data_IF_074759192206
#
_entry.id   IF_074759192206
#
_cell.length_a   1.000
_cell.length_b   1.000
_cell.length_c   1.000
_cell.angle_alpha   90.00
_cell.angle_beta   90.00
_cell.angle_gamma   90.00
#
_symmetry.space_group_name_H-M   'P 1'
#
loop_
_entity.id
_entity.type
_entity.pdbx_description
1 polymer ?
#
# COMPACT_ATOMS: atom_id res chain seq x y z
N UNK A 1 34.45 8.54 -24.61
CA UNK A 1 33.72 9.66 -25.40
C UNK A 1 32.43 9.48 -26.59
N UNK A 2 31.76 10.43 -26.33
CA UNK A 2 29.91 10.38 -27.15
C UNK A 2 30.55 10.70 -28.43
N UNK A 3 29.24 10.15 -29.46
CA UNK A 3 29.48 10.30 -31.02
C UNK A 3 28.14 10.76 -31.23
N UNK A 4 27.78 11.80 -31.92
CA UNK A 4 26.29 11.83 -32.80
C UNK A 4 26.40 11.75 -34.01
N UNK A 5 25.95 11.05 -35.12
CA UNK A 5 26.25 10.78 -36.25
C UNK A 5 27.22 11.24 -36.90
N UNK A 6 28.25 10.36 -35.91
CA UNK A 6 29.60 10.08 -36.47
C UNK A 6 30.24 11.27 -36.25
N UNK A 7 30.12 12.21 -35.20
CA UNK A 7 30.82 13.97 -34.67
C UNK A 7 31.12 13.26 -33.71
N UNK A 8 32.18 14.15 -32.63
CA UNK A 8 32.35 14.40 -31.26
C UNK A 8 31.07 15.04 -30.74
N UNK A 9 30.47 14.42 -29.81
CA UNK A 9 29.35 15.43 -29.00
C UNK A 9 29.69 15.61 -27.69
N UNK A 10 29.65 16.69 -27.03
CA UNK A 10 30.39 16.66 -25.84
C UNK A 10 28.85 17.38 -25.35
N UNK A 11 28.84 16.46 -23.70
CA UNK A 11 27.68 17.46 -22.89
C UNK A 11 27.40 18.80 -22.49
N UNK A 12 26.30 19.25 -22.64
CA UNK A 12 26.53 20.94 -22.09
C UNK A 12 25.85 20.63 -20.40
N UNK A 13 26.44 21.43 -19.84
CA UNK A 13 26.08 21.74 -18.85
C UNK A 13 24.50 21.37 -18.01
N UNK A 14 23.63 21.80 -18.63
CA UNK A 14 22.42 21.81 -18.54
C UNK A 14 22.13 20.24 -18.69
N UNK A 15 22.95 19.65 -19.47
CA UNK A 15 22.28 18.25 -19.85
C UNK A 15 23.02 17.25 -18.58
N UNK A 16 24.11 17.36 -18.08
CA UNK A 16 24.97 17.24 -17.10
C UNK A 16 24.05 17.14 -15.71
N UNK A 17 23.51 18.62 -15.58
CA UNK A 17 22.80 19.36 -14.20
C UNK A 17 21.94 18.20 -14.28
N UNK A 18 20.95 17.92 -15.04
CA UNK A 18 19.56 17.08 -15.48
C UNK A 18 19.64 15.74 -15.17
N UNK A 19 21.00 14.92 -15.59
CA UNK A 19 21.58 13.66 -15.33
C UNK A 19 21.64 13.26 -14.09
N UNK A 20 22.86 14.48 -13.01
CA UNK A 20 23.04 14.32 -11.89
C UNK A 20 21.72 15.05 -10.97
N UNK A 21 20.85 15.46 -11.66
CA UNK A 21 19.58 15.38 -10.26
C UNK A 21 19.15 14.30 -10.68
N UNK A 22 18.86 13.47 -11.66
CA UNK A 22 18.13 12.34 -11.89
C UNK A 22 18.71 11.20 -10.81
N UNK A 23 19.67 11.45 -10.34
CA UNK A 23 20.41 10.42 -9.78
C UNK A 23 20.62 11.22 -8.34
N UNK A 24 19.66 11.82 -7.88
CA UNK A 24 20.13 12.60 -6.71
C UNK A 24 21.28 13.05 -6.02
N UNK A 25 21.93 13.47 -7.28
CA UNK A 25 23.36 14.27 -7.07
C UNK A 25 23.96 13.12 -6.07
N UNK A 26 23.87 11.81 -6.00
CA UNK A 26 24.72 10.40 -5.80
C UNK A 26 25.49 9.94 -6.50
N UNK A 27 26.38 9.67 -6.54
CA UNK A 27 27.52 8.72 -7.16
C UNK A 27 28.17 7.84 -6.39
N UNK A 28 28.69 6.61 -6.77
CA UNK A 28 29.08 6.31 -8.23
C UNK A 28 27.38 5.34 -8.11
N UNK A 29 26.52 5.74 -9.10
CA UNK A 29 25.18 4.89 -9.96
C UNK A 29 25.13 3.63 -9.55
N UNK A 30 24.95 3.22 -9.51
CA UNK A 30 24.80 1.23 -9.76
C UNK A 30 23.81 0.88 -10.98
N UNK A 31 24.53 -0.20 -11.87
CA UNK A 31 23.75 -0.64 -13.14
C UNK A 31 23.76 -1.81 -12.82
N UNK A 32 22.54 -2.45 -12.99
CA UNK A 32 21.79 -4.16 -12.67
C UNK A 32 21.29 -4.94 -13.35
N UNK A 33 20.97 -5.97 -13.48
CA UNK A 33 19.88 -6.62 -13.61
C UNK A 33 18.49 -6.09 -13.61
N UNK A 34 17.62 -5.83 -14.83
CA UNK A 34 16.50 -6.05 -14.26
C UNK A 34 15.92 -7.10 -13.50
N UNK A 35 14.53 -6.66 -12.73
CA UNK A 35 14.14 -8.50 -11.57
C UNK A 35 13.58 -9.11 -12.80
N UNK A 36 12.91 -8.83 -13.65
CA UNK A 36 12.50 -9.87 -14.78
C UNK A 36 13.56 -10.64 -15.44
N UNK A 37 14.85 -10.40 -15.28
CA UNK A 37 16.23 -11.52 -15.69
C UNK A 37 16.63 -12.12 -14.75
N UNK A 38 15.94 -12.07 -13.32
CA UNK A 38 16.73 -12.46 -12.19
C UNK A 38 15.37 -13.84 -12.10
N UNK A 39 15.68 -15.13 -12.05
CA UNK A 39 15.03 -15.78 -12.03
C UNK A 39 15.28 -16.48 -10.90
N UNK A 40 14.19 -17.47 -9.99
CA UNK A 40 14.40 -18.08 -8.78
C UNK A 40 14.92 -19.23 -9.85
N UNK A 41 15.83 -20.07 -8.74
CA UNK A 41 16.90 -20.90 -9.32
C UNK A 41 15.63 -22.32 -9.07
N UNK A 42 15.70 -22.98 -10.39
CA UNK A 42 14.79 -24.32 -10.68
C UNK A 42 15.37 -25.66 -9.44
N UNK A 43 17.03 -25.45 -9.51
CA UNK A 43 17.26 -26.14 -8.60
C UNK A 43 17.05 -26.12 -6.90
N UNK A 44 16.06 -27.08 -6.44
CA UNK A 44 15.53 -26.98 -5.28
C UNK A 44 16.63 -26.94 -3.98
N UNK A 45 17.72 -27.36 -4.23
CA UNK A 45 18.98 -27.00 -3.25
C UNK A 45 19.85 -25.81 -3.63
N UNK A 46 19.71 -25.09 -4.76
CA UNK A 46 20.11 -23.85 -4.69
C UNK A 46 19.58 -22.37 -4.34
N UNK A 47 19.71 -21.81 -3.12
CA UNK A 47 18.99 -20.80 -2.69
C UNK A 47 19.63 -19.36 -3.41
N UNK A 48 20.41 -18.93 -3.94
CA UNK A 48 20.66 -18.13 -5.02
C UNK A 48 20.09 -18.27 -6.50
N UNK A 49 19.57 -16.67 -7.03
CA UNK A 49 18.94 -16.50 -7.80
C UNK A 49 19.39 -16.83 -9.50
N UNK A 50 19.02 -17.70 -10.20
CA UNK A 50 19.50 -17.76 -11.68
C UNK A 50 19.91 -16.68 -12.12
N UNK A 51 20.89 -16.13 -12.74
CA UNK A 51 21.28 -14.72 -13.27
C UNK A 51 22.17 -14.69 -14.09
N UNK A 52 22.20 -14.25 -15.68
CA UNK A 52 23.35 -14.13 -16.72
C UNK A 52 24.21 -13.95 -16.03
N UNK A 53 25.70 -14.79 -16.60
CA UNK A 53 26.40 -14.99 -16.09
C UNK A 53 27.70 -13.70 -16.41
N UNK A 54 26.94 -13.56 -17.51
CA UNK A 54 27.68 -11.78 -18.05
C UNK A 54 26.99 -11.48 -19.23
N UNK A 55 26.65 -10.06 -19.25
CA UNK A 55 26.15 -9.82 -20.45
C UNK A 55 27.29 -8.54 -21.29
N UNK A 56 26.69 -8.82 -22.40
CA UNK A 56 27.82 -7.71 -23.66
C UNK A 56 26.98 -6.77 -24.15
N UNK A 57 26.91 -5.63 -24.71
CA UNK A 57 25.91 -4.92 -25.48
C UNK A 57 26.54 -4.17 -25.94
N UNK A 58 26.55 -3.72 -28.00
CA UNK A 58 26.99 -2.64 -28.15
C UNK A 58 26.87 -0.95 -27.52
N UNK A 59 27.56 -0.17 -27.21
CA UNK A 59 27.47 1.10 -27.20
C UNK A 59 27.58 2.28 -27.91
N UNK A 60 26.22 1.24 -29.14
CA UNK A 60 25.84 2.03 -30.17
C UNK A 60 24.18 2.17 -30.24
N UNK A 61 23.59 2.72 -30.87
CA UNK A 61 21.77 2.82 -30.72
C UNK A 61 21.48 4.16 -31.70
N UNK A 62 20.19 3.66 -32.09
CA UNK A 62 19.70 4.55 -33.34
C UNK A 62 18.18 5.05 -32.62
N UNK A 63 18.19 6.42 -32.19
CA UNK A 63 17.16 6.90 -31.88
C UNK A 63 16.63 7.82 -32.79
N UNK A 64 15.23 7.37 -32.94
CA UNK A 64 14.12 8.43 -33.77
C UNK A 64 14.04 9.71 -32.81
N UNK A 65 13.79 10.14 -33.79
CA UNK A 65 13.21 12.20 -33.33
C UNK A 65 12.51 12.31 -34.49
N UNK A 66 11.77 13.65 -34.08
CA UNK A 66 10.81 14.13 -34.95
C UNK A 66 11.73 15.04 -36.03
N UNK A 67 12.73 14.99 -36.61
CA UNK A 67 13.90 15.43 -37.23
C UNK A 67 14.08 14.07 -38.37
N UNK A 68 13.77 12.39 -38.04
CA UNK A 68 14.79 11.35 -38.67
C UNK A 68 15.52 10.58 -37.69
N UNK A 69 16.37 9.87 -37.67
CA UNK A 69 16.95 9.30 -36.86
C UNK A 69 18.54 9.79 -36.70
N UNK A 70 18.76 9.56 -35.75
CA UNK A 70 20.11 9.78 -34.58
C UNK A 70 21.21 8.44 -34.79
N UNK A 71 22.24 8.05 -35.09
CA UNK A 71 23.06 7.32 -34.61
C UNK A 71 24.06 8.29 -33.26
N UNK A 72 23.78 7.34 -32.15
CA UNK A 72 24.71 7.68 -31.37
C UNK A 72 25.26 6.52 -31.01
N UNK A 73 26.57 6.83 -30.40
CA UNK A 73 27.51 5.62 -30.01
C UNK A 73 28.52 6.44 -28.70
N UNK A 74 29.13 5.11 -28.17
CA UNK A 74 30.21 6.24 -27.22
C UNK A 74 31.22 5.26 -27.46
N UNK A 75 32.52 5.14 -27.28
CA UNK A 75 33.68 4.81 -27.67
C UNK A 75 35.24 5.56 -27.07
N UNK A 76 35.78 4.58 -26.69
CA UNK A 76 37.52 5.27 -26.15
C UNK A 76 38.03 6.17 -26.87
N UNK A 77 38.01 5.65 -28.31
CA UNK A 77 38.86 5.99 -29.17
C UNK A 77 38.38 5.88 -30.77
N UNK A 78 39.23 6.69 -31.79
CA UNK A 78 38.68 6.67 -33.35
C UNK A 78 39.94 6.55 -33.77
N UNK A 79 40.35 5.38 -34.57
CA UNK A 79 41.53 5.03 -35.63
C UNK A 79 40.57 5.20 -37.02
N UNK A 80 41.46 5.89 -37.93
CA UNK A 80 41.34 5.86 -39.08
C UNK A 80 42.07 4.72 -39.51
N UNK A 81 41.52 3.64 -40.57
CA UNK A 81 42.36 2.69 -41.32
C UNK A 81 42.94 3.23 -42.82
N UNK A 82 43.87 2.29 -43.16
CA UNK A 82 44.30 2.63 -44.17
C UNK A 82 44.12 3.10 -45.72
N UNK A 83 42.44 3.20 -45.67
CA UNK A 83 41.50 3.39 -46.52
C UNK A 83 41.06 4.63 -46.33
N UNK A 84 40.79 5.04 -45.18
CA UNK A 84 40.31 6.50 -44.54
C UNK A 84 38.88 5.89 -43.98
N UNK A 85 38.68 4.64 -43.56
CA UNK A 85 37.38 4.28 -43.11
C UNK A 85 37.77 4.51 -41.41
N UNK A 86 36.84 5.62 -41.00
CA UNK A 86 36.68 5.58 -39.42
C UNK A 86 36.56 4.21 -38.77
N UNK A 87 37.21 3.50 -38.02
CA UNK A 87 37.25 2.27 -36.75
C UNK A 87 36.89 3.42 -35.63
N UNK A 88 35.71 3.04 -35.10
CA UNK A 88 35.69 3.34 -33.93
C UNK A 88 36.21 2.10 -32.96
N UNK A 89 37.20 2.11 -31.93
CA UNK A 89 37.36 1.48 -30.80
C UNK A 89 36.36 1.17 -29.44
N UNK A 90 35.04 0.68 -29.14
CA UNK A 90 34.60 0.35 -28.49
C UNK A 90 35.21 -0.86 -27.51
N UNK A 91 34.76 -0.87 -26.51
CA UNK A 91 34.50 -1.70 -25.55
C UNK A 91 33.18 -2.34 -25.91
N UNK A 92 32.83 -3.35 -25.86
CA UNK A 92 31.35 -3.74 -25.31
C UNK A 92 30.86 -3.24 -24.38
N UNK A 93 30.01 -2.99 -24.14
CA UNK A 93 29.60 -2.73 -22.47
C UNK A 93 29.17 -4.17 -21.68
N UNK A 94 30.25 -4.50 -20.81
CA UNK A 94 30.32 -5.66 -20.09
C UNK A 94 29.88 -5.62 -18.62
N UNK A 95 29.10 -6.30 -18.02
CA UNK A 95 28.81 -6.46 -16.57
C UNK A 95 28.80 -7.81 -16.23
N UNK A 96 28.75 -8.17 -15.09
CA UNK A 96 28.30 -9.77 -14.60
C UNK A 96 27.35 -9.06 -13.62
N UNK A 97 26.06 -9.25 -13.58
CA UNK A 97 25.24 -8.67 -12.51
C UNK A 97 25.30 -7.58 -12.03
N UNK A 98 26.11 -6.48 -11.50
CA UNK A 98 26.55 -5.15 -11.12
C UNK A 98 27.68 -4.15 -12.29
N UNK A 99 27.69 -3.29 -11.99
CA UNK A 99 28.61 -2.07 -12.37
C UNK A 99 28.32 -0.58 -11.83
N UNK A 100 29.88 -0.22 -11.27
CA UNK A 100 29.41 1.00 -10.85
C UNK A 100 29.85 1.86 -11.79
N UNK A 101 29.53 3.19 -12.10
CA UNK A 101 29.89 4.29 -12.83
C UNK A 101 30.15 5.25 -12.20
N UNK A 102 30.83 5.95 -11.79
CA UNK A 102 31.64 6.80 -11.02
C UNK A 102 30.67 8.50 -12.13
N UNK A 103 31.06 9.40 -10.95
CA UNK A 103 30.65 10.94 -12.06
C UNK A 103 31.86 10.94 -13.27
N UNK A 104 32.61 10.42 -13.32
CA UNK A 104 33.55 10.60 -14.38
C UNK A 104 33.13 9.87 -15.74
N UNK A 105 32.16 8.87 -15.45
CA UNK A 105 31.59 8.36 -16.44
C UNK A 105 30.11 8.90 -16.87
N UNK A 106 29.97 10.14 -16.76
CA UNK A 106 28.79 10.78 -16.98
C UNK A 106 28.33 10.88 -18.29
N UNK A 107 29.64 11.13 -19.51
CA UNK A 107 29.11 10.84 -20.96
C UNK A 107 28.65 9.12 -20.97
N UNK A 108 29.02 7.96 -20.51
CA UNK A 108 28.55 6.57 -20.11
C UNK A 108 27.22 7.00 -20.09
N UNK A 109 27.05 7.02 -18.67
CA UNK A 109 25.62 7.47 -17.83
C UNK A 109 24.61 7.87 -18.64
N UNK A 110 25.37 8.73 -19.41
CA UNK A 110 24.31 9.79 -20.43
C UNK A 110 23.61 8.56 -21.43
N UNK A 111 24.83 8.40 -22.19
CA UNK A 111 24.84 6.82 -23.67
C UNK A 111 23.93 6.09 -22.43
N UNK A 112 23.93 5.06 -21.65
CA UNK A 112 22.95 4.00 -20.93
C UNK A 112 21.64 4.46 -20.78
N UNK A 113 21.65 6.16 -20.00
CA UNK A 113 20.03 6.04 -19.71
C UNK A 113 19.02 6.82 -21.10
N UNK A 114 20.06 7.51 -21.93
CA UNK A 114 19.44 8.40 -22.75
C UNK A 114 19.11 7.89 -24.06
N UNK A 115 20.19 6.93 -24.51
CA UNK A 115 20.09 6.56 -26.31
C UNK A 115 20.09 5.21 -25.92
N UNK A 116 20.82 4.23 -25.13
CA UNK A 116 20.63 3.06 -25.07
C UNK A 116 19.11 2.77 -25.16
N UNK A 117 18.68 1.44 -26.08
CA UNK A 117 17.37 0.33 -26.40
C UNK A 117 17.67 -0.23 -25.22
N UNK A 118 18.30 -0.75 -24.28
CA UNK A 118 18.62 -1.74 -23.76
C UNK A 118 18.52 -1.51 -21.69
N UNK A 119 18.67 -0.24 -21.81
CA UNK A 119 17.78 0.36 -20.39
C UNK A 119 16.60 0.32 -19.99
N UNK A 120 16.06 -0.60 -18.68
CA UNK A 120 14.85 -0.42 -17.93
C UNK A 120 14.33 1.12 -17.95
N UNK A 121 13.30 1.32 -17.69
CA UNK A 121 13.07 2.77 -18.03
C UNK A 121 13.69 3.88 -18.96
N UNK A 122 14.63 3.61 -19.36
CA UNK A 122 15.76 4.76 -19.98
C UNK A 122 14.24 5.22 -21.68
N UNK A 123 15.20 6.65 -21.66
CA UNK A 123 14.29 7.72 -22.68
C UNK A 123 13.88 6.44 -24.18
N UNK A 124 15.15 6.10 -24.24
CA UNK A 124 15.04 5.48 -25.69
C UNK A 124 14.98 3.99 -25.20
N UNK A 125 14.31 2.98 -24.53
CA UNK A 125 14.32 1.82 -24.32
C UNK A 125 13.82 1.02 -25.38
N UNK A 126 14.18 -0.03 -26.23
CA UNK A 126 13.63 -1.12 -26.65
C UNK A 126 12.85 -2.54 -26.10
N UNK A 127 13.02 -3.14 -26.91
CA UNK A 127 11.89 -4.35 -26.94
C UNK A 127 12.92 -5.52 -25.82
N UNK A 128 14.42 -5.40 -26.05
CA UNK A 128 14.77 -6.18 -25.40
C UNK A 128 16.20 -5.57 -23.91
N UNK A 129 15.37 -4.84 -23.29
CA UNK A 129 15.69 -4.86 -21.75
C UNK A 129 17.07 -5.99 -21.07
N UNK A 130 18.42 -4.93 -20.67
CA UNK A 130 19.45 -6.42 -20.52
C UNK A 130 19.81 -5.75 -19.32
N UNK A 131 19.94 -4.51 -18.83
CA UNK A 131 20.36 -3.61 -18.15
C UNK A 131 19.14 -2.47 -16.78
N UNK A 132 19.16 -2.26 -15.90
CA UNK A 132 18.96 -0.40 -15.43
C UNK A 132 19.40 -0.12 -14.41
N UNK A 133 19.05 1.37 -14.07
CA UNK A 133 19.92 1.56 -13.44
C UNK A 133 18.90 1.65 -11.81
N UNK A 134 19.89 1.22 -10.91
CA UNK A 134 19.05 1.23 -9.22
C UNK A 134 19.20 2.36 -9.06
N UNK A 135 17.75 2.69 -8.46
CA UNK A 135 17.74 3.60 -7.29
C UNK A 135 17.48 3.49 -5.97
N UNK A 136 18.70 3.54 -5.67
CA UNK A 136 18.74 3.01 -3.84
C UNK A 136 18.08 4.44 -3.11
N UNK A 137 17.77 5.33 -3.63
CA UNK A 137 17.36 6.58 -3.18
C UNK A 137 15.93 6.59 -2.73
N UNK A 138 15.47 6.71 -4.15
CA UNK A 138 13.79 5.86 -3.77
C UNK A 138 13.51 4.93 -3.27
N UNK A 139 13.83 3.63 -2.95
CA UNK A 139 13.90 2.57 -2.59
C UNK A 139 14.00 2.67 -0.99
N UNK A 140 15.06 2.69 -1.02
CA UNK A 140 15.55 3.73 0.69
C UNK A 140 14.30 4.55 1.30
N UNK A 141 13.98 5.49 0.51
CA UNK A 141 12.74 6.08 1.00
C UNK A 141 11.69 5.46 0.99
N UNK A 142 10.76 5.07 0.20
CA UNK A 142 9.88 4.20 0.10
C UNK A 142 9.91 3.01 1.18
N UNK A 143 11.22 2.27 1.70
CA UNK A 143 11.15 1.31 2.59
C UNK A 143 11.43 2.11 4.25
N UNK A 144 11.78 3.44 4.09
CA UNK A 144 11.54 3.98 5.10
C UNK A 144 10.16 4.53 5.46
N UNK A 145 9.15 5.03 4.99
CA UNK A 145 8.16 5.77 4.80
C UNK A 145 7.11 4.55 5.45
N UNK A 146 7.18 3.56 4.44
CA UNK A 146 6.96 2.06 4.78
C UNK A 146 7.16 1.47 6.38
N UNK A 147 8.27 1.52 7.02
CA UNK A 147 8.64 1.44 8.22
C UNK A 147 8.04 2.36 9.23
N UNK A 148 8.22 3.58 8.48
CA UNK A 148 7.54 4.91 9.84
C UNK A 148 6.14 4.37 9.96
N UNK A 149 5.42 4.06 8.89
CA UNK A 149 3.64 3.55 9.07
C UNK A 149 3.75 2.27 10.01
N UNK A 150 4.46 1.70 9.64
CA UNK A 150 4.43 0.21 10.34
C UNK A 150 4.74 0.66 12.08
N UNK A 151 5.87 1.28 12.16
CA UNK A 151 5.88 2.12 13.28
C UNK A 151 4.93 2.97 13.98
N UNK A 152 4.19 3.79 13.25
CA UNK A 152 3.16 4.58 13.89
C UNK A 152 1.89 3.59 14.39
N UNK A 153 1.41 2.49 13.27
CA UNK A 153 0.88 1.14 13.96
C UNK A 153 1.54 0.47 15.10
N UNK A 154 2.64 0.31 15.19
CA UNK A 154 2.63 -0.33 16.17
C UNK A 154 2.60 0.25 17.69
N UNK A 155 2.90 1.36 17.67
CA UNK A 155 2.69 2.31 18.61
C UNK A 155 1.27 2.98 19.26
N UNK A 156 0.43 2.74 17.99
CA UNK A 156 -0.84 3.21 18.34
C UNK A 156 -1.69 1.91 19.49
N UNK A 157 -0.92 0.34 18.48
CA UNK A 157 -1.62 -0.72 19.64
C UNK A 157 -0.90 -1.23 20.43
N UNK A 158 0.59 -1.03 20.21
CA UNK A 158 1.38 -1.36 21.57
C UNK A 158 2.42 -0.80 21.99
N UNK A 159 2.39 0.13 21.85
CA UNK A 159 3.10 1.42 22.31
C UNK A 159 2.71 1.92 23.65
N UNK A 160 3.82 2.63 24.30
CA UNK A 160 2.66 3.29 25.22
C UNK A 160 2.50 4.99 25.33
N UNK A 161 2.17 5.12 24.06
CA UNK A 161 1.04 5.70 23.15
C UNK A 161 0.11 5.05 22.56
N UNK A 162 0.23 4.16 23.27
CA UNK A 162 -1.27 3.16 22.57
C UNK A 162 -2.52 3.42 22.59
N UNK A 163 -3.61 2.89 22.14
CA UNK A 163 -5.17 3.67 22.44
C UNK A 163 -5.43 2.80 23.00
N UNK A 164 -6.68 3.67 24.19
CA UNK A 164 -7.51 2.48 25.43
C UNK A 164 -7.85 1.74 24.98
N UNK A 165 -7.86 0.33 25.73
CA UNK A 165 -8.56 -1.06 25.57
C UNK A 165 -9.87 -0.39 24.93
N UNK A 166 -10.53 0.33 25.89
CA UNK A 166 -12.14 0.59 25.17
C UNK A 166 -11.84 0.95 23.43
N UNK A 167 -11.28 1.52 23.24
CA UNK A 167 -11.01 2.34 22.04
C UNK A 167 -10.64 1.13 20.89
N UNK A 168 -9.49 0.10 21.31
CA UNK A 168 -9.04 -0.83 20.49
C UNK A 168 -10.22 -1.96 20.44
N UNK A 169 -11.09 -2.00 21.49
CA UNK A 169 -12.27 -2.64 21.48
C UNK A 169 -13.13 -2.52 20.43
N UNK A 170 -13.25 -1.61 20.39
CA UNK A 170 -14.13 -0.29 19.94
C UNK A 170 -13.98 -0.31 18.16
N UNK A 171 -12.47 -0.15 18.13
CA UNK A 171 -12.08 -0.53 16.42
C UNK A 171 -12.19 -2.20 16.23
N UNK A 172 -11.26 -2.76 16.83
CA UNK A 172 -11.98 -4.06 16.71
C UNK A 172 -13.38 -4.59 16.37
N UNK A 173 -14.34 -4.16 17.10
CA UNK A 173 -16.18 -4.53 16.70
C UNK A 173 -16.05 -3.32 15.29
N UNK A 174 -15.57 -2.51 15.40
CA UNK A 174 -16.12 -1.45 13.82
C UNK A 174 -15.54 -2.22 12.44
N UNK A 175 -14.05 -2.99 12.88
CA UNK A 175 -13.77 -3.34 12.12
C UNK A 175 -14.91 -5.33 11.85
N UNK A 176 -15.62 -5.11 11.82
CA UNK A 176 -16.79 -6.44 12.30
C UNK A 176 -15.83 -7.61 12.60
N UNK A 177 -14.90 -7.84 13.58
CA UNK A 177 -13.86 -9.06 13.98
C UNK A 177 -14.80 -9.39 14.92
N UNK A 178 -15.71 -10.89 15.33
CA UNK A 178 -16.62 -11.42 16.19
C UNK A 178 -15.94 -12.12 17.56
N UNK A 179 -16.99 -11.47 18.35
CA UNK A 179 -16.32 -12.38 20.12
C UNK A 179 -15.27 -11.41 20.53
N UNK A 180 -14.93 -9.71 20.19
CA UNK A 180 -13.88 -9.02 20.49
C UNK A 180 -14.00 -9.40 21.62
N UNK A 181 -15.56 -9.03 23.11
CA UNK A 181 -15.52 -9.14 24.24
C UNK A 181 -14.88 -10.32 24.64
N UNK A 182 -14.80 -11.36 24.55
CA UNK A 182 -14.45 -12.82 24.38
C UNK A 182 -12.81 -12.87 25.36
N UNK A 183 -12.19 -11.50 23.85
CA UNK A 183 -10.58 -11.87 23.59
C UNK A 183 -9.66 -11.22 24.76
N UNK A 184 -8.77 -11.19 25.14
CA UNK A 184 -7.74 -10.78 25.58
C UNK A 184 -7.14 -9.45 25.04
N UNK A 185 -6.82 -8.65 26.00
CA UNK A 185 -6.30 -7.30 25.12
C UNK A 185 -4.97 -7.20 23.87
N UNK A 186 -4.27 -8.22 24.44
CA UNK A 186 -3.04 -9.23 23.78
C UNK A 186 -3.67 -9.47 22.42
N UNK A 187 -4.44 -10.17 22.41
CA UNK A 187 -5.62 -10.90 21.38
C UNK A 187 -5.98 -10.29 20.15
N UNK A 188 -6.31 -9.22 20.91
CA UNK A 188 -7.68 -7.72 20.45
C UNK A 188 -6.29 -7.20 19.29
N UNK A 189 -5.23 -6.53 20.15
CA UNK A 189 -4.40 -6.06 19.11
C UNK A 189 -3.56 -6.87 17.74
N UNK A 190 -3.27 -8.14 18.16
CA UNK A 190 -3.28 -8.57 17.21
C UNK A 190 -3.99 -8.90 16.24
N UNK A 191 -5.44 -9.22 16.49
CA UNK A 191 -6.50 -9.27 15.34
C UNK A 191 -6.70 -7.86 14.18
N UNK A 192 -6.49 -6.85 15.17
CA UNK A 192 -6.17 -5.63 15.01
C UNK A 192 -4.99 -5.66 13.71
N UNK A 193 -4.22 -5.56 13.50
CA UNK A 193 -2.92 -6.22 13.22
C UNK A 193 -3.03 -6.77 12.44
N UNK A 194 -3.74 -8.24 11.95
CA UNK A 194 -3.70 -8.54 11.64
C UNK A 194 -4.47 -8.31 9.97
N UNK A 195 -5.85 -7.59 10.48
CA UNK A 195 -6.60 -6.71 9.47
C UNK A 195 -6.64 -5.21 8.72
N UNK A 196 -5.63 -5.01 9.80
CA UNK A 196 -4.83 -4.04 8.94
C UNK A 196 -3.65 -4.35 7.77
N UNK A 197 -2.94 -5.39 7.89
CA UNK A 197 -2.29 -6.10 6.69
C UNK A 197 -2.87 -6.99 5.44
N UNK A 198 -4.10 -7.08 5.68
CA UNK A 198 -5.19 -8.05 4.91
C UNK A 198 -4.96 -7.09 3.44
N UNK A 199 -5.21 -6.08 3.38
CA UNK A 199 -4.88 -5.36 2.14
C UNK A 199 -3.94 -4.07 2.28
N UNK A 200 -3.90 -3.88 0.91
CA UNK A 200 -2.82 -2.46 0.69
C UNK A 200 -3.46 -1.37 1.15
N UNK A 201 -4.09 -0.65 1.09
CA UNK A 201 -5.10 0.26 1.67
C UNK A 201 -5.26 -0.02 3.44
N UNK A 202 -5.09 -0.89 4.21
CA UNK A 202 -5.47 -1.38 4.77
C UNK A 202 -4.93 -0.18 5.99
N UNK A 203 -3.61 0.33 6.50
CA UNK A 203 -2.95 0.75 7.17
C UNK A 203 -3.28 2.45 6.81
N UNK A 204 -4.19 2.97 6.13
CA UNK A 204 -4.52 4.56 5.41
C UNK A 204 -6.09 4.36 6.20
N UNK A 205 -6.85 3.01 6.00
CA UNK A 205 -8.22 2.93 6.57
C UNK A 205 -8.02 2.98 8.25
N UNK A 206 -7.15 2.31 8.89
CA UNK A 206 -6.63 2.85 10.16
C UNK A 206 -6.76 3.60 10.49
N UNK A 207 -5.80 4.60 10.08
CA UNK A 207 -5.69 5.78 10.56
C UNK A 207 -6.90 6.65 10.47
N UNK A 208 -7.65 6.97 9.23
CA UNK A 208 -8.74 6.93 9.07
C UNK A 208 -10.17 6.92 10.41
N UNK A 209 -10.03 5.32 10.75
CA UNK A 209 -11.09 4.87 11.43
C UNK A 209 -10.40 5.58 13.00
N UNK A 210 -9.08 5.25 13.03
CA UNK A 210 -8.87 5.98 14.49
C UNK A 210 -9.30 7.34 15.42
N UNK A 211 -9.25 8.41 14.16
CA UNK A 211 -9.96 9.48 14.59
C UNK A 211 -11.21 9.71 13.77
N UNK A 212 -12.19 8.78 13.70
CA UNK A 212 -13.46 8.47 13.24
C UNK A 212 -14.43 8.47 14.14
N UNK A 213 -14.32 8.99 15.54
CA UNK A 213 -15.31 8.59 16.58
C UNK A 213 -16.65 7.99 16.16
N UNK A 214 -17.43 9.15 15.74
CA UNK A 214 -18.61 8.51 14.98
C UNK A 214 -19.12 7.04 14.37
N UNK A 215 -18.17 7.09 13.32
CA UNK A 215 -18.35 5.96 12.46
C UNK A 215 -18.02 4.81 13.07
N UNK A 216 -17.08 4.61 14.20
CA UNK A 216 -16.79 3.54 14.76
C UNK A 216 -17.79 3.04 15.68
N UNK A 217 -18.52 4.54 16.59
CA UNK A 217 -20.13 4.15 17.09
C UNK A 217 -20.79 3.61 16.32
N UNK A 218 -21.33 4.04 14.98
CA UNK A 218 -21.55 3.22 14.39
C UNK A 218 -22.13 2.01 13.86
N UNK A 219 -20.68 1.40 13.46
CA UNK A 219 -20.21 0.22 13.16
C UNK A 219 -20.33 -0.87 14.17
N UNK A 220 -19.71 -0.24 15.47
CA UNK A 220 -20.15 -0.73 16.60
C UNK A 220 -21.42 -1.46 17.36
N UNK A 221 -22.56 -0.31 16.64
CA UNK A 221 -23.95 -0.70 16.98
C UNK A 221 -24.45 -2.25 16.34
N UNK A 222 -23.82 -1.83 14.74
CA UNK A 222 -23.85 -2.89 13.94
C UNK A 222 -23.68 -4.46 14.33
N UNK A 223 -22.51 -4.46 14.18
CA UNK A 223 -21.81 -5.82 14.88
C UNK A 223 -21.99 -6.08 16.22
N UNK A 224 -22.96 -4.96 17.85
CA UNK A 224 -23.37 -5.95 18.66
C UNK A 224 -24.74 -6.52 18.26
N UNK A 225 -25.42 -6.26 17.27
CA UNK A 225 -26.78 -6.76 16.83
C UNK A 225 -26.24 -7.86 16.08
N UNK A 226 -25.22 -8.01 15.26
CA UNK A 226 -24.39 -9.09 14.37
C UNK A 226 -24.26 -10.26 15.99
N UNK A 227 -23.48 -10.44 16.87
CA UNK A 227 -22.94 -10.91 17.85
C UNK A 227 -24.06 -11.38 18.87
N UNK A 228 -24.95 -10.28 19.18
CA UNK A 228 -26.72 -10.97 19.88
C UNK A 228 -27.36 -11.82 18.87
N UNK A 229 -26.74 -12.21 17.58
CA UNK A 229 -27.53 -13.31 16.53
C UNK A 229 -28.94 -12.33 16.27
N UNK A 230 -29.28 -11.23 16.36
CA UNK A 230 -30.19 -10.70 15.59
C UNK A 230 -30.49 -10.05 14.32
N UNK A 231 -28.92 -10.03 14.22
CA UNK A 231 -28.80 -9.88 12.29
C UNK A 231 -27.87 -10.72 11.95
N UNK A 232 -28.60 -11.46 11.01
CA UNK A 232 -28.00 -12.73 10.20
C UNK A 232 -27.70 -12.39 8.66
N UNK A 233 -26.06 -12.95 7.91
CA UNK A 233 -26.11 -13.36 6.75
C UNK A 233 -26.57 -14.63 6.28
N UNK A 234 -27.36 -14.23 5.37
CA UNK A 234 -27.91 -15.43 4.57
C UNK A 234 -26.55 -15.40 3.07
N UNK A 235 -25.87 -16.16 2.95
CA UNK A 235 -24.87 -16.64 2.33
C UNK A 235 -24.86 -16.84 0.75
N UNK A 236 -26.10 -17.92 0.67
CA UNK A 236 -26.35 -18.40 -0.39
C UNK A 236 -27.52 -17.61 -1.28
N UNK A 237 -27.94 -16.53 -0.76
CA UNK A 237 -29.00 -15.43 -1.13
C UNK A 237 -28.10 -13.57 -1.30
N UNK A 238 -26.73 -13.81 -0.37
CA UNK A 238 -26.44 -12.74 0.02
C UNK A 238 -27.18 -11.61 0.31
N UNK A 239 -27.80 -12.03 1.12
CA UNK A 239 -29.00 -10.75 1.81
C UNK A 239 -28.48 -11.06 3.83
N UNK A 240 -28.95 -9.47 3.88
CA UNK A 240 -28.62 -9.53 5.47
C UNK A 240 -30.08 -9.83 5.72
N UNK A 241 -30.72 -10.32 7.07
CA UNK A 241 -31.76 -10.25 7.87
C UNK A 241 -31.91 -9.64 9.60
N UNK A 242 -33.05 -9.52 9.58
CA UNK A 242 -33.35 -9.60 11.05
C UNK A 242 -33.99 -11.06 11.66
N UNK A 243 -33.24 -11.58 12.34
CA UNK A 243 -33.84 -12.85 13.43
C UNK A 243 -34.34 -12.50 14.38
N UNK A 244 -35.84 -12.33 14.56
CA UNK A 244 -36.69 -12.10 16.04
C UNK A 244 -36.94 -13.42 16.48
N UNK A 245 -36.85 -13.40 17.67
CA UNK A 245 -37.04 -14.24 18.63
C UNK A 245 -38.67 -14.80 18.75
N UNK A 246 -38.89 -16.09 17.51
CA UNK A 246 -40.03 -16.65 17.65
C UNK A 246 -40.39 -17.07 16.16
N UNK A 247 -41.62 -17.94 15.92
CA UNK A 247 -42.27 -17.96 14.95
C UNK A 247 -42.32 -17.39 13.68
N UNK A 248 -42.48 -15.89 13.84
CA UNK A 248 -42.69 -14.76 13.00
C UNK A 248 -41.84 -14.67 12.49
N UNK A 249 -40.48 -15.29 11.59
CA UNK A 249 -40.38 -14.11 9.84
C UNK A 249 -39.36 -13.67 10.34
N UNK A 250 -38.18 -14.12 9.78
CA UNK A 250 -36.64 -13.88 8.97
C UNK A 250 -37.05 -12.35 7.99
N UNK A 251 -36.78 -11.32 8.79
CA UNK A 251 -37.25 -9.86 7.85
C UNK A 251 -35.87 -9.78 6.97
N UNK A 252 -35.58 -9.42 5.52
CA UNK A 252 -35.33 -8.80 4.70
C UNK A 252 -34.48 -7.66 5.08
N UNK A 253 -33.34 -7.21 5.17
CA UNK A 253 -32.65 -6.05 5.73
C UNK A 253 -32.24 -4.96 4.15
N UNK A 254 -31.01 -5.75 3.58
CA UNK A 254 -30.64 -5.14 2.39
C UNK A 254 -30.26 -6.42 1.61
N UNK A 255 -29.79 -6.34 0.09
CA UNK A 255 -29.16 -7.63 -0.44
C UNK A 255 -27.79 -6.73 -0.53
N UNK A 256 -26.60 -7.50 -1.01
CA UNK A 256 -25.22 -7.39 -0.95
C UNK A 256 -25.36 -7.09 -2.05
N UNK A 257 -24.66 -5.85 -2.99
CA UNK A 257 -23.57 -5.75 -3.94
C UNK A 257 -22.55 -6.26 -4.17
N UNK A 258 -22.55 -6.88 -5.87
CA UNK A 258 -21.25 -7.79 -6.17
C UNK A 258 -20.08 -7.13 -5.62
N UNK A 259 -19.95 -5.57 -5.45
CA UNK A 259 -18.94 -4.62 -5.48
C UNK A 259 -18.31 -4.60 -4.25
N UNK A 260 -19.03 -4.90 -3.32
CA UNK A 260 -18.88 -4.86 -1.96
C UNK A 260 -19.40 -5.97 -1.19
N UNK A 261 -18.15 -5.66 0.40
CA UNK A 261 -18.26 -6.76 1.04
C UNK A 261 -19.97 -6.68 1.62
N UNK A 262 -20.22 -7.51 2.62
CA UNK A 262 -21.42 -7.85 3.49
C UNK A 262 -21.68 -6.55 3.95
N UNK A 263 -20.55 -6.61 4.85
CA UNK A 263 -20.66 -5.88 5.92
C UNK A 263 -20.61 -4.06 5.62
N UNK A 264 -20.13 -4.09 4.48
CA UNK A 264 -19.54 -2.58 4.17
C UNK A 264 -21.87 -1.74 3.43
N UNK A 265 -21.91 -2.97 2.73
CA UNK A 265 -23.59 -3.20 2.69
C UNK A 265 -24.24 -2.82 3.43
N UNK A 266 -23.87 -3.36 4.73
CA UNK A 266 -25.10 -3.28 6.23
C UNK A 266 -25.05 -1.74 6.66
N UNK A 267 -23.47 -1.01 6.58
CA UNK A 267 -23.05 -0.08 6.92
C UNK A 267 -23.78 0.71 6.24
N UNK A 268 -23.70 1.12 4.76
CA UNK A 268 -24.20 2.00 3.82
C UNK A 268 -25.69 1.75 4.26
N UNK A 269 -26.14 0.83 4.59
CA UNK A 269 -27.66 0.67 4.27
C UNK A 269 -28.09 1.73 5.87
N UNK A 270 -27.16 1.43 6.69
CA UNK A 270 -27.46 1.98 7.78
C UNK A 270 -27.27 3.99 7.78
N UNK A 271 -26.86 4.17 7.11
CA UNK A 271 -26.44 5.57 6.52
C UNK A 271 -27.55 5.90 5.74
N UNK A 272 -27.90 5.17 5.17
CA UNK A 272 -29.23 5.25 4.36
C UNK A 272 -30.62 5.37 4.60
N UNK A 273 -30.88 4.21 5.95
CA UNK A 273 -32.17 4.09 6.36
C UNK A 273 -32.32 4.86 7.37
N UNK A 274 -33.25 5.84 7.98
CA UNK A 274 -33.25 5.54 9.50
C UNK A 274 -34.00 5.20 10.13
N UNK A 275 -35.17 4.27 9.32
CA UNK A 275 -35.95 3.39 10.30
C UNK A 275 -35.11 2.37 10.77
N UNK A 276 -33.77 1.50 10.14
CA UNK A 276 -33.37 0.56 10.28
C UNK A 276 -32.33 1.13 11.60
N UNK A 277 -31.92 2.33 11.44
CA UNK A 277 -31.19 2.70 12.38
C UNK A 277 -31.89 2.80 13.62
N UNK A 278 -32.97 3.52 13.91
CA UNK A 278 -33.76 3.79 14.87
C UNK A 278 -34.35 2.87 15.57
N UNK A 279 -34.34 1.33 15.01
CA UNK A 279 -35.04 -0.13 15.14
C UNK A 279 -33.45 -0.59 15.55
N UNK A 280 -32.49 -0.09 15.38
CA UNK A 280 -31.44 -0.86 16.00
C UNK A 280 -30.47 -0.13 17.56
N UNK A 281 -31.17 1.18 17.22
CA UNK A 281 -30.62 2.13 18.66
C UNK A 281 -32.02 1.77 19.91
N UNK A 282 -33.24 0.98 19.25
CA UNK A 282 -34.25 0.43 20.26
C UNK A 282 -33.82 -0.73 21.06
N UNK A 283 -33.12 -1.61 20.49
CA UNK A 283 -32.85 -2.64 21.18
C UNK A 283 -31.44 -2.57 22.06
N UNK A 284 -30.78 -1.59 22.10
CA UNK A 284 -30.07 -1.49 23.01
C UNK A 284 -30.69 -0.57 24.17
N UNK A 285 -31.80 0.54 24.39
CA UNK A 285 -32.38 0.82 25.37
C UNK A 285 -32.95 0.05 25.91
N UNK A 286 -33.96 -0.49 25.05
CA UNK A 286 -34.87 -2.11 25.98
C UNK A 286 -34.05 -2.53 27.30
N UNK A 287 -33.00 -2.59 27.17
CA UNK A 287 -32.46 -3.42 28.46
C UNK A 287 -31.37 -2.92 29.63
N UNK A 288 -32.00 -1.81 29.63
CA UNK A 288 -32.52 -1.21 31.04
C UNK A 288 -33.49 -0.97 31.49
N UNK A 289 -34.04 -2.21 32.19
CA UNK A 289 -35.42 -2.27 33.21
C UNK A 289 -35.29 -2.24 34.61
N UNK A 290 -34.20 -1.10 35.39
CA UNK A 290 -34.67 -1.22 36.79
C UNK A 290 -34.55 0.33 36.94
N UNK A 291 -35.57 1.41 36.66
CA UNK A 291 -35.48 2.29 37.29
C UNK A 291 -36.91 2.34 37.97
N UNK A 292 -37.63 1.92 38.87
CA UNK A 292 -38.86 1.30 39.97
C UNK A 292 -39.37 2.74 39.62
N UNK A 293 -40.77 2.00 39.07
CA UNK A 293 -42.01 2.62 39.28
C UNK A 293 -42.27 2.35 40.62
N UNK A 294 -42.31 3.81 41.47
CA UNK A 294 -43.02 3.41 43.00
C UNK A 294 -44.65 4.49 41.98
N UNK A 295 -45.32 3.48 42.17
CA UNK A 295 -46.84 4.32 42.46
C UNK A 295 -46.91 5.27 43.64
N UNK A 296 -47.25 6.08 43.22
CA UNK A 296 -47.97 7.37 44.58
C UNK A 296 -48.97 6.34 45.02
N UNK A 297 -49.54 6.48 46.18
CA UNK A 297 -50.64 6.77 47.03
C UNK A 297 -50.55 7.89 47.57
N UNK A 298 -51.37 9.11 47.41
CA UNK A 298 -51.27 10.12 48.57
C UNK A 298 -52.40 9.54 49.88
N UNK A 299 -52.64 10.81 50.44
CA UNK A 299 -53.53 11.15 51.34
C UNK A 299 -53.30 10.86 53.07
N UNK A 300 -53.44 12.70 53.12
CA UNK A 300 -53.64 12.81 54.72
C UNK A 300 -52.87 12.53 55.84
N UNK A 301 -52.80 14.03 56.43
CA UNK A 301 -52.31 14.62 57.43
C UNK A 301 -52.38 13.75 59.05
N UNK A 302 -51.71 14.35 59.81
CA UNK A 302 -52.16 15.25 61.36
C UNK A 302 -51.10 15.35 61.58
N UNK A 303 -50.81 16.82 62.14
CA UNK A 303 -50.33 17.53 62.89
C UNK A 303 -49.23 16.99 64.46
N UNK A 304 -48.37 17.78 65.10
CA UNK A 304 -48.44 18.55 66.00
C UNK A 304 -47.26 17.54 66.97
N UNK A 305 -45.97 18.16 67.69
CA UNK A 305 -45.11 18.04 68.77
C UNK A 305 -44.25 17.42 69.18
N UNK A 306 -42.92 18.44 69.01
CA UNK A 306 -42.16 18.40 70.25
C UNK A 306 -41.31 17.78 70.99
N UNK A 307 -40.60 17.54 71.69
CA UNK A 307 -39.54 17.34 72.55
C UNK A 307 -37.85 16.25 72.14
N UNK A 308 -36.80 16.52 72.36
CA UNK A 308 -36.01 17.44 73.26
C UNK A 308 -35.03 17.21 72.18
#
# INVERSE_FOLDING_TARGET
>A
MLYKNEEPYKLCDTEIEKLVKHFHNKFPVRVVYPQGRIVPSRLKHNRLPDKPNSISFDLRSIVKTDKGSETWRYADSVVTDNKGIKRFTPKKFQFKGTRFLDRNDIELIFFLLKKSEYCFKGDNQGRMVKFMFEDLVSEAEKKAEKKTLEIRIGTLLFGELALSEEKLRNLAKAYFIPGVDNLTLPQVRIVIDNKIHETQEGPDKFFDMVDADEEIRKRVSIQKAVDMGVLKYDTEKQVWHWQTKGDKGITQICKVPPNKTFNEALYDFYKGDDSFRDDLQSLFITKNPHAGKTKGKGGDDIDDEKEE
#
